data_IF_996308467797
#
_entry.id   IF_996308467797
#
_cell.length_a   1.000
_cell.length_b   1.000
_cell.length_c   1.000
_cell.angle_alpha   90.00
_cell.angle_beta   90.00
_cell.angle_gamma   90.00
#
_symmetry.space_group_name_H-M   'P 1'
#
loop_
_entity.id
_entity.type
_entity.pdbx_description
1 polymer ?
#
# COMPACT_ATOMS: atom_id res chain seq x y z
N UNK A 1 17.60 5.16 -6.63
CA UNK A 1 17.14 4.77 -5.45
C UNK A 1 17.19 4.88 -3.95
N UNK A 2 18.15 4.87 -3.66
CA UNK A 2 18.97 4.44 -2.65
C UNK A 2 17.67 4.92 -1.57
N UNK A 3 17.42 6.31 -1.20
CA UNK A 3 16.77 6.61 0.22
C UNK A 3 16.11 6.32 0.22
N UNK A 4 15.04 5.68 -1.02
CA UNK A 4 13.36 4.94 -0.97
C UNK A 4 13.46 3.45 -0.44
N UNK A 5 14.79 3.15 -1.21
CA UNK A 5 14.66 1.49 -0.51
C UNK A 5 15.52 1.06 0.81
N UNK A 6 16.08 2.09 1.37
CA UNK A 6 16.72 2.50 2.69
C UNK A 6 14.72 2.66 3.52
N UNK A 7 14.16 3.50 3.34
CA UNK A 7 12.81 3.56 3.87
C UNK A 7 12.06 2.29 3.71
N UNK A 8 12.02 1.85 2.72
CA UNK A 8 11.51 0.56 2.36
C UNK A 8 11.87 -0.55 3.60
N UNK A 9 13.01 -0.61 3.16
CA UNK A 9 13.66 -1.98 3.91
C UNK A 9 13.99 -1.77 5.61
N UNK A 10 14.17 -0.68 5.90
CA UNK A 10 14.38 -0.39 7.32
C UNK A 10 12.81 -0.01 8.43
N UNK A 11 12.25 0.87 8.20
CA UNK A 11 10.87 1.27 8.70
C UNK A 11 10.06 1.94 7.57
N UNK A 12 9.04 0.85 6.45
CA UNK A 12 8.41 1.63 5.59
C UNK A 12 6.92 2.03 5.99
N UNK A 13 6.95 2.13 7.82
CA UNK A 13 5.09 2.54 8.44
C UNK A 13 5.09 3.83 7.84
N UNK A 14 5.89 4.96 8.45
CA UNK A 14 5.23 6.33 7.93
C UNK A 14 4.93 6.92 6.86
N UNK A 15 5.76 5.86 5.63
CA UNK A 15 5.76 5.73 3.85
C UNK A 15 4.32 5.48 3.83
N UNK A 16 3.76 4.34 4.40
CA UNK A 16 2.52 3.83 4.16
C UNK A 16 1.42 4.19 4.66
N UNK A 17 1.42 5.13 5.86
CA UNK A 17 0.68 5.77 6.79
C UNK A 17 0.59 7.28 5.84
N UNK A 18 1.76 8.02 5.72
CA UNK A 18 1.68 8.96 4.33
C UNK A 18 0.73 8.46 3.10
N UNK A 19 0.99 7.42 2.57
CA UNK A 19 0.52 6.93 1.48
C UNK A 19 -1.17 6.23 1.49
N UNK A 20 -1.38 5.52 2.51
CA UNK A 20 -2.66 5.45 2.30
C UNK A 20 -3.54 6.77 2.58
N UNK A 21 -3.22 7.40 3.96
CA UNK A 21 -4.02 8.02 4.35
C UNK A 21 -3.96 10.01 3.72
N UNK A 22 -2.81 10.09 2.41
CA UNK A 22 -2.75 11.39 2.29
C UNK A 22 -2.47 11.56 0.79
N UNK A 23 -1.65 10.40 -0.09
CA UNK A 23 -1.25 10.25 -1.29
C UNK A 23 -2.45 9.67 -1.88
N UNK A 24 -3.31 8.96 -0.98
CA UNK A 24 -4.31 7.14 -1.61
C UNK A 24 -3.58 6.72 -2.55
N UNK A 25 -2.01 6.20 -2.36
CA UNK A 25 -1.44 5.28 -2.88
C UNK A 25 -0.74 4.42 -2.12
N UNK A 26 -1.32 3.80 -1.07
CA UNK A 26 -1.44 2.86 -0.10
C UNK A 26 -1.24 1.45 -0.25
N UNK A 27 -1.77 1.13 -1.69
CA UNK A 27 -1.67 0.02 -2.33
C UNK A 27 -0.11 -0.38 -2.98
N UNK A 28 0.46 0.72 -3.36
CA UNK A 28 1.75 0.47 -3.83
C UNK A 28 2.73 0.25 -2.77
N UNK A 29 2.98 0.53 -1.78
CA UNK A 29 3.71 0.52 -0.68
C UNK A 29 3.46 -0.74 -0.03
N UNK A 30 1.77 -1.30 0.29
CA UNK A 30 1.45 -2.53 0.44
C UNK A 30 1.88 -3.64 -0.10
N UNK A 31 2.28 -3.54 -1.49
CA UNK A 31 2.42 -4.45 -2.31
C UNK A 31 3.84 -4.76 -2.15
N UNK A 32 4.54 -3.66 -2.15
CA UNK A 32 6.02 -3.93 -1.98
C UNK A 32 6.93 -4.31 -0.64
N UNK A 33 6.25 -4.02 0.29
CA UNK A 33 6.41 -4.94 1.50
C UNK A 33 5.78 -6.21 1.93
N UNK A 34 5.16 -6.18 0.93
CA UNK A 34 4.26 -7.74 0.90
C UNK A 34 5.08 -8.71 -0.11
N UNK A 35 5.80 -8.30 -0.73
CA UNK A 35 6.53 -8.78 -2.18
C UNK A 35 8.14 -9.18 -1.13
N UNK A 36 8.45 -7.64 -0.43
CA UNK A 36 9.54 -8.03 -0.35
C UNK A 36 9.70 -9.39 0.98
N UNK A 37 8.82 -9.40 1.70
CA UNK A 37 8.84 -9.99 3.15
C UNK A 37 8.71 -11.68 2.37
N UNK A 38 7.49 -11.65 0.99
CA UNK A 38 7.25 -13.20 0.48
C UNK A 38 8.74 -13.71 0.35
N UNK A 39 9.78 -12.31 -0.81
CA UNK A 39 10.79 -13.11 -1.27
C UNK A 39 11.79 -13.76 -0.07
N UNK A 40 11.76 -12.93 0.99
CA UNK A 40 12.98 -13.02 1.87
C UNK A 40 12.60 -14.46 2.73
N UNK A 41 11.40 -14.14 3.26
CA UNK A 41 10.88 -15.62 3.35
C UNK A 41 11.26 -16.74 2.78
N UNK A 42 10.90 -17.06 1.19
CA UNK A 42 11.31 -17.85 0.34
C UNK A 42 12.65 -18.30 -0.02
N UNK A 43 13.45 -17.15 0.15
CA UNK A 43 14.98 -16.94 -0.26
C UNK A 43 15.62 -18.12 0.52
N UNK A 44 15.07 -18.11 1.93
CA UNK A 44 15.91 -19.16 2.93
C UNK A 44 15.53 -20.31 2.72
N UNK A 45 14.67 -20.76 1.59
CA UNK A 45 13.74 -22.01 2.23
C UNK A 45 13.51 -22.98 0.56
N UNK A 46 14.88 -23.84 0.77
CA UNK A 46 14.94 -24.44 -0.75
C UNK A 46 14.17 -25.89 -1.34
N UNK A 47 13.15 -26.14 -0.09
CA UNK A 47 12.68 -27.68 -0.91
C UNK A 47 11.92 -27.75 -1.63
N UNK A 48 11.63 -28.36 -2.39
CA UNK A 48 10.39 -29.26 -3.48
C UNK A 48 9.00 -28.93 -2.27
N UNK A 49 8.85 -29.44 -1.29
CA UNK A 49 7.70 -29.75 -0.85
C UNK A 49 7.53 -28.27 -0.35
N UNK A 50 7.85 -27.61 -0.78
CA UNK A 50 7.35 -25.76 -0.15
C UNK A 50 7.30 -24.95 -1.35
N UNK A 51 7.08 -25.57 -2.27
CA UNK A 51 7.05 -25.06 -3.68
C UNK A 51 5.60 -24.35 -3.94
N UNK A 52 4.68 -25.67 -3.49
CA UNK A 52 3.10 -25.20 -3.35
C UNK A 52 2.86 -24.20 -2.16
N UNK A 53 3.52 -24.03 -1.22
CA UNK A 53 3.62 -23.39 -0.05
C UNK A 53 3.67 -21.67 -0.96
N UNK A 54 4.77 -21.69 -1.12
CA UNK A 54 5.73 -20.45 -2.18
C UNK A 54 4.63 -20.15 -3.02
N UNK A 55 4.06 -20.61 -3.98
CA UNK A 55 2.78 -20.33 -4.84
C UNK A 55 1.77 -20.14 -4.24
N UNK A 56 0.91 -20.81 -3.29
CA UNK A 56 -0.18 -20.45 -2.39
C UNK A 56 0.73 -18.83 -1.78
N UNK A 57 1.70 -18.19 -0.99
CA UNK A 57 1.60 -16.96 -0.41
C UNK A 57 1.60 -16.01 -1.58
N UNK A 58 2.08 -16.64 -2.91
CA UNK A 58 2.68 -15.46 -3.48
C UNK A 58 1.17 -15.56 -4.48
N UNK A 59 0.29 -16.18 -4.68
CA UNK A 59 -1.15 -16.19 -5.09
C UNK A 59 -2.41 -15.41 -4.22
N UNK A 60 -1.63 -15.13 -2.64
CA UNK A 60 -2.31 -13.98 -2.01
C UNK A 60 -1.97 -12.97 -2.45
N UNK A 61 -0.69 -12.33 -2.69
CA UNK A 61 -0.46 -10.65 -3.49
C UNK A 61 -0.77 -10.78 -4.61
N UNK A 62 -1.08 -12.04 -5.49
CA UNK A 62 -1.63 -11.69 -6.68
C UNK A 62 -3.21 -11.10 -6.93
N UNK A 63 -3.79 -11.99 -5.71
CA UNK A 63 -5.69 -11.78 -5.68
C UNK A 63 -5.32 -10.23 -4.93
N UNK A 64 -5.22 -9.77 -3.96
CA UNK A 64 -4.53 -8.41 -3.35
C UNK A 64 -4.33 -7.74 -3.56
N UNK A 65 -3.33 -7.39 -4.57
CA UNK A 65 -2.86 -6.62 -4.96
C UNK A 65 -2.64 -6.32 -6.98
N UNK A 66 -2.79 -7.66 -7.95
CA UNK A 66 -2.68 -7.35 -9.19
C UNK A 66 -3.47 -8.28 -9.75
N UNK A 67 -4.81 -8.77 -9.24
CA UNK A 67 -6.00 -9.44 -9.84
C UNK A 67 -6.74 -8.36 -9.79
N UNK A 68 -7.43 -7.65 -11.31
CA UNK A 68 -8.55 -6.95 -11.49
C UNK A 68 -9.67 -7.70 -11.42
N UNK A 69 -9.53 -8.80 -10.84
CA UNK A 69 -11.18 -8.85 -10.41
C UNK A 69 -11.32 -9.36 -9.04
N UNK A 70 -10.23 -9.26 -8.48
CA UNK A 70 -10.16 -9.61 -6.74
C UNK A 70 -9.52 -8.69 -5.91
N UNK A 71 -8.90 -7.50 -6.22
CA UNK A 71 -8.29 -6.70 -5.90
C UNK A 71 -9.06 -5.71 -5.42
N UNK A 72 -9.31 -5.05 -4.45
CA UNK A 72 -9.85 -3.77 -3.56
C UNK A 72 -9.56 -2.72 -4.47
N UNK A 73 -8.01 -2.66 -4.33
CA UNK A 73 -7.49 -1.48 -5.26
C UNK A 73 -6.41 -2.08 -6.23
N UNK A 74 -6.05 -2.47 -7.41
CA UNK A 74 -5.22 -2.74 -7.86
C UNK A 74 -4.31 -2.27 -8.58
N UNK A 75 -2.98 -2.85 -8.60
CA UNK A 75 -2.25 -2.08 -9.13
C UNK A 75 -2.10 -1.26 -10.63
N UNK A 76 -1.24 -0.32 -10.89
CA UNK A 76 -1.50 0.63 -11.32
C UNK A 76 -0.16 -0.25 -13.02
N UNK A 77 -0.85 -1.33 -13.60
CA UNK A 77 0.39 -2.36 -14.31
C UNK A 77 0.09 -2.24 -15.93
N UNK A 78 1.22 -2.09 -16.72
CA UNK A 78 0.39 -2.69 -17.62
C UNK A 78 -0.49 -3.46 -18.48
N UNK A 79 -0.82 -3.83 -19.35
CA UNK A 79 -1.46 -5.01 -19.83
C UNK A 79 -0.82 -6.51 -20.36
N UNK A 80 0.40 -5.95 -20.33
CA UNK A 80 1.53 -7.39 -20.85
C UNK A 80 1.67 -7.94 -19.17
N UNK A 81 1.94 -7.22 -18.30
CA UNK A 81 2.14 -7.48 -17.06
C UNK A 81 1.29 -7.81 -16.57
N UNK A 82 -0.24 -7.61 -16.15
CA UNK A 82 -1.53 -8.61 -15.61
C UNK A 82 -1.36 -9.47 -16.74
N UNK A 83 -1.44 -9.72 -18.06
CA UNK A 83 -1.51 -10.83 -19.00
C UNK A 83 -0.33 -11.86 -18.47
N UNK A 84 0.83 -11.42 -18.07
CA UNK A 84 1.62 -12.41 -17.45
C UNK A 84 1.60 -12.90 -16.36
N UNK A 85 1.09 -12.26 -15.33
CA UNK A 85 0.73 -12.98 -14.19
C UNK A 85 -0.64 -13.76 -13.59
N UNK A 86 -1.47 -13.17 -14.69
CA UNK A 86 -2.69 -13.63 -14.88
C UNK A 86 -2.59 -15.29 -15.50
N UNK A 87 -1.70 -15.51 -16.40
CA UNK A 87 -1.08 -16.55 -16.68
C UNK A 87 -0.17 -17.71 -15.66
N UNK A 88 0.04 -16.61 -14.36
CA UNK A 88 0.29 -17.86 -13.75
C UNK A 88 -0.74 -17.95 -12.34
N UNK A 89 -1.60 -17.66 -12.33
CA UNK A 89 -2.24 -17.22 -10.65
C UNK A 89 -3.75 -17.27 -11.07
N UNK A 90 -4.49 -17.05 -12.49
CA UNK A 90 -5.65 -16.23 -12.48
C UNK A 90 -6.26 -17.93 -12.50
N UNK A 91 -5.84 -19.18 -12.61
CA UNK A 91 -6.99 -20.13 -12.90
C UNK A 91 -6.97 -20.64 -10.90
N UNK A 92 -5.82 -20.71 -10.68
CA UNK A 92 -5.97 -20.66 -9.02
C UNK A 92 -6.32 -19.82 -7.90
N UNK A 93 -6.75 -18.39 -8.99
CA UNK A 93 -7.51 -17.69 -8.07
C UNK A 93 -8.59 -18.00 -8.21
N UNK A 94 -9.38 -18.17 -9.56
CA UNK A 94 -10.80 -18.64 -9.59
C UNK A 94 -11.30 -19.56 -8.58
N UNK A 95 -10.42 -20.64 -8.53
CA UNK A 95 -10.74 -21.67 -7.72
C UNK A 95 -10.77 -21.66 -6.03
N UNK A 96 -10.53 -20.60 -5.57
CA UNK A 96 -10.59 -19.98 -4.54
C UNK A 96 -11.35 -19.10 -3.99
N UNK A 97 -11.50 -18.00 -4.99
CA UNK A 97 -12.18 -16.51 -4.89
C UNK A 97 -13.71 -16.93 -5.38
N UNK A 98 -13.95 -17.82 -6.66
CA UNK A 98 -14.66 -18.16 -7.38
C UNK A 98 -14.89 -17.21 -8.92
N UNK A 99 -15.61 -17.89 -9.43
CA UNK A 99 -16.24 -16.73 -10.48
C UNK A 99 -17.06 -15.90 -10.34
N UNK A 100 -16.38 -14.45 -10.22
CA UNK A 100 -17.15 -13.00 -9.83
C UNK A 100 -17.66 -12.76 -11.64
N UNK A 101 -18.93 -13.28 -11.83
CA UNK A 101 -19.60 -13.38 -13.23
C UNK A 101 -20.13 -11.98 -13.43
N UNK A 102 -19.59 -10.86 -13.69
CA UNK A 102 -20.06 -9.53 -14.23
C UNK A 102 -20.79 -9.40 -15.05
N UNK A 103 -21.81 -9.45 -14.64
CA UNK A 103 -22.90 -9.22 -16.48
C UNK A 103 -22.72 -8.12 -16.94
N UNK A 104 -22.78 -8.28 -18.26
CA UNK A 104 -22.75 -6.88 -18.63
C UNK A 104 -23.78 -6.14 -19.05
N UNK A 105 -25.27 -6.81 -18.48
CA UNK A 105 -26.62 -6.05 -18.53
C UNK A 105 -27.18 -5.28 -17.11
N UNK A 106 -26.05 -5.39 -16.28
CA UNK A 106 -26.59 -4.63 -14.77
C UNK A 106 -24.93 -4.21 -14.36
N UNK A 107 -24.61 -2.60 -14.73
CA UNK A 107 -23.57 -2.10 -14.43
C UNK A 107 -24.00 -0.59 -13.37
N UNK A 108 -25.37 -0.83 -13.01
CA UNK A 108 -25.82 0.16 -12.30
C UNK A 108 -27.33 -0.06 -11.29
N UNK A 109 -27.50 -1.55 -11.46
CA UNK A 109 -27.97 -1.71 -10.11
C UNK A 109 -26.95 -2.15 -9.13
N UNK A 110 -27.37 -0.94 -8.46
CA UNK A 110 -26.21 -0.89 -6.78
C UNK A 110 -27.16 -2.03 -6.06
N UNK A 111 -26.47 -3.35 -6.39
CA UNK A 111 -26.43 -4.85 -5.55
C UNK A 111 -26.02 -4.09 -4.06
N UNK A 112 -27.22 -3.58 -3.54
CA UNK A 112 -27.86 -4.14 -2.28
C UNK A 112 -27.37 -5.48 -2.01
N UNK A 113 -26.10 -5.51 -1.45
CA UNK A 113 -25.46 -7.38 -1.44
C UNK A 113 -26.88 -8.17 -0.60
N UNK A 114 -27.71 -9.04 -0.72
CA UNK A 114 -28.71 -10.34 -0.21
C UNK A 114 -27.50 -10.10 1.14
N UNK A 115 -27.84 -9.37 2.09
CA UNK A 115 -27.59 -9.63 3.57
C UNK A 115 -28.61 -10.85 3.80
N UNK A 116 -27.83 -12.27 3.91
CA UNK A 116 -28.22 -13.24 4.39
C UNK A 116 -28.76 -12.97 6.12
N UNK A 117 -29.46 -12.75 6.02
CA UNK A 117 -30.47 -12.38 7.29
C UNK A 117 -30.69 -13.73 8.16
N UNK A 118 -29.91 -14.12 9.22
CA UNK A 118 -30.01 -14.58 10.40
C UNK A 118 -29.11 -13.85 11.76
N UNK A 119 -29.54 -12.77 12.09
CA UNK A 119 -30.12 -12.46 13.21
C UNK A 119 -28.94 -12.12 14.68
N UNK A 120 -28.99 -11.37 14.66
CA UNK A 120 -28.86 -10.34 16.34
C UNK A 120 -27.35 -10.85 16.96
N UNK A 121 -27.18 -9.36 16.71
CA UNK A 121 -26.16 -8.65 17.94
C UNK A 121 -24.78 -9.24 18.06
N UNK A 122 -23.93 -8.30 17.02
CA UNK A 122 -22.31 -8.15 17.80
C UNK A 122 -22.03 -6.66 17.22
N UNK A 123 -21.15 -5.56 17.79
CA UNK A 123 -20.20 -4.76 16.85
C UNK A 123 -19.59 -5.27 15.75
N UNK A 124 -19.77 -4.88 14.61
CA UNK A 124 -18.73 -4.61 13.50
C UNK A 124 -17.58 -4.60 14.22
N UNK A 125 -16.53 -6.06 14.36
CA UNK A 125 -15.52 -5.46 14.37
C UNK A 125 -14.63 -5.44 13.18
N UNK A 126 -14.23 -4.07 12.35
CA UNK A 126 -13.81 -3.66 10.81
C UNK A 126 -12.69 -4.71 10.90
N UNK A 127 -11.77 -5.44 11.09
CA UNK A 127 -10.55 -6.09 11.36
C UNK A 127 -10.82 -7.26 10.95
N UNK A 128 -10.48 -7.29 9.69
CA UNK A 128 -10.25 -8.45 8.82
C UNK A 128 -11.64 -9.79 8.32
N UNK A 129 -11.87 -10.19 7.27
CA UNK A 129 -12.34 -10.54 6.17
C UNK A 129 -11.55 -11.93 6.57
N UNK A 130 -12.34 -12.84 7.36
CA UNK A 130 -11.64 -14.12 7.89
C UNK A 130 -12.30 -15.12 7.26
N UNK A 131 -12.38 -15.10 5.70
CA UNK A 131 -13.03 -16.47 5.06
C UNK A 131 -11.60 -16.89 5.86
N UNK A 132 -12.08 -18.76 5.64
CA UNK A 132 -11.08 -19.59 5.99
C UNK A 132 -10.60 -19.21 4.45
N UNK A 133 -8.84 -18.93 4.75
CA UNK A 133 -8.03 -19.14 3.49
C UNK A 133 -8.03 -20.20 3.30
N UNK A 134 -8.91 -20.96 1.86
CA UNK A 134 -8.48 -22.05 1.07
C UNK A 134 -7.36 -22.09 0.86
N UNK A 135 -6.73 -22.92 0.54
CA UNK A 135 -4.89 -23.25 -0.02
C UNK A 135 -5.49 -23.65 -1.37
N UNK A 136 -5.05 -23.52 -2.08
CA UNK A 136 -4.93 -24.10 -3.69
C UNK A 136 -4.24 -25.19 -3.94
N UNK A 137 -5.03 -26.56 -3.99
CA UNK A 137 -4.66 -27.56 -4.34
C UNK A 137 -3.69 -28.25 -5.41
N UNK A 138 -3.96 -27.35 -6.42
CA UNK A 138 -3.48 -27.95 -7.87
C UNK A 138 -2.35 -27.62 -8.14
N UNK A 139 -2.28 -27.87 -9.82
CA UNK A 139 -1.08 -27.74 -10.64
C UNK A 139 -0.18 -26.50 -10.28
N UNK A 140 0.47 -26.43 -10.23
CA UNK A 140 1.46 -25.26 -10.33
C UNK A 140 2.65 -25.11 -11.63
N UNK A 141 2.08 -24.03 -12.02
CA UNK A 141 2.97 -23.58 -13.38
C UNK A 141 4.08 -23.79 -13.14
N UNK A 142 5.22 -24.06 -14.17
CA UNK A 142 6.52 -24.84 -14.23
C UNK A 142 7.20 -23.33 -14.64
N UNK A 143 6.63 -21.85 -14.91
CA UNK A 143 7.15 -20.69 -15.07
C UNK A 143 7.12 -20.11 -13.63
N UNK A 144 6.43 -20.56 -12.54
CA UNK A 144 6.29 -19.83 -11.48
C UNK A 144 7.87 -20.08 -10.93
N UNK A 145 7.92 -19.13 -10.35
CA UNK A 145 9.70 -19.12 -9.41
C UNK A 145 9.54 -17.81 -8.44
N UNK A 146 10.91 -17.80 -7.44
CA UNK A 146 10.79 -16.20 -6.81
C UNK A 146 10.80 -15.30 -7.11
N UNK A 147 11.36 -14.97 -9.04
CA UNK A 147 11.70 -13.76 -9.68
C UNK A 147 9.82 -13.22 -10.20
N UNK A 148 8.81 -13.82 -10.11
CA UNK A 148 7.91 -13.45 -10.76
C UNK A 148 7.17 -11.78 -10.65
N UNK A 149 7.56 -11.03 -9.46
CA UNK A 149 6.88 -9.73 -9.27
C UNK A 149 8.12 -8.86 -9.81
N UNK A 150 9.77 -9.54 -10.10
CA UNK A 150 10.33 -8.47 -9.76
C UNK A 150 10.56 -7.31 -10.80
N UNK A 151 9.72 -7.58 -12.11
CA UNK A 151 9.56 -6.78 -13.22
C UNK A 151 8.46 -5.89 -12.60
N UNK A 152 7.15 -5.87 -12.01
CA UNK A 152 6.44 -5.28 -10.97
C UNK A 152 6.87 -4.35 -9.80
N UNK A 153 7.75 -5.26 -9.29
CA UNK A 153 8.47 -4.62 -8.62
C UNK A 153 9.29 -3.08 -8.14
N UNK A 154 9.86 -3.35 -9.35
CA UNK A 154 10.98 -2.07 -9.69
C UNK A 154 9.72 -1.39 -10.73
N UNK A 155 8.69 -1.31 -11.50
CA UNK A 155 7.98 -0.48 -11.87
C UNK A 155 6.98 0.04 -10.76
N UNK A 156 6.68 -0.37 -9.70
CA UNK A 156 6.02 0.35 -8.96
C UNK A 156 6.56 1.09 -7.75
N UNK A 157 7.94 0.71 -7.57
CA UNK A 157 9.37 1.31 -6.95
C UNK A 157 9.27 2.82 -7.72
N UNK A 158 9.43 2.80 -9.14
CA UNK A 158 9.51 4.06 -9.85
C UNK A 158 8.48 5.00 -9.91
N UNK A 159 7.24 4.17 -9.99
CA UNK A 159 6.08 5.30 -9.92
C UNK A 159 5.81 5.31 -8.33
N UNK A 160 6.36 4.93 -7.23
CA UNK A 160 6.01 5.19 -5.72
C UNK A 160 7.30 6.99 -6.16
N UNK A 161 8.54 6.37 -6.61
CA UNK A 161 9.70 7.53 -6.48
C UNK A 161 9.33 8.45 -7.22
N UNK A 162 8.52 9.03 -8.51
CA UNK A 162 7.98 9.98 -8.82
C UNK A 162 6.77 10.42 -8.68
N UNK A 163 5.93 9.34 -7.59
CA UNK A 163 4.22 10.50 -7.58
C UNK A 163 4.84 10.71 -6.23
N UNK A 164 4.65 9.55 -5.10
CA UNK A 164 4.49 9.59 -3.64
C UNK A 164 5.76 10.15 -2.90
N UNK A 165 6.79 9.55 -3.26
CA UNK A 165 8.04 9.71 -2.93
C UNK A 165 8.37 11.13 -2.87
N UNK A 166 8.50 11.93 -3.24
CA UNK A 166 8.86 13.47 -3.46
C UNK A 166 7.72 14.38 -2.36
N UNK A 167 6.50 14.02 -2.53
CA UNK A 167 5.28 14.79 -1.18
C UNK A 167 5.77 14.31 0.23
N UNK A 168 5.94 12.91 -0.06
CA UNK A 168 6.49 12.47 1.27
C UNK A 168 7.61 13.24 1.86
N UNK A 169 8.46 13.14 1.53
CA UNK A 169 9.88 14.07 1.84
C UNK A 169 9.57 15.30 2.19
N UNK A 170 8.79 16.15 1.32
CA UNK A 170 8.43 17.68 1.64
C UNK A 170 7.35 17.71 2.97
N UNK A 171 6.32 16.66 3.10
CA UNK A 171 5.68 16.78 4.50
C UNK A 171 6.47 16.65 5.67
N UNK A 172 7.42 15.35 5.50
CA UNK A 172 8.17 14.99 6.91
C UNK A 172 9.58 16.29 6.84
N UNK A 173 10.06 17.19 6.10
CA UNK A 173 10.61 18.22 6.21
C UNK A 173 9.81 19.52 6.44
N UNK A 174 8.64 19.40 6.02
CA UNK A 174 7.26 20.43 6.67
C UNK A 174 7.65 20.22 8.61
N UNK A 175 7.09 19.02 8.41
CA UNK A 175 6.92 18.51 10.06
C UNK A 175 8.20 18.67 10.65
N UNK A 176 9.55 18.53 10.60
CA UNK A 176 10.60 18.88 10.96
C UNK A 176 10.71 20.58 11.41
N UNK A 177 10.43 21.48 10.57
CA UNK A 177 10.34 22.60 10.47
C UNK A 177 9.39 22.52 11.68
N UNK A 178 8.34 22.54 11.61
CA UNK A 178 7.29 22.98 12.47
C UNK A 178 7.60 22.59 14.10
N UNK A 179 8.62 20.82 14.57
CA UNK A 179 9.01 20.58 15.46
C UNK A 179 10.28 21.94 15.99
N UNK A 180 11.03 22.77 14.95
CA UNK A 180 11.86 23.11 15.71
C UNK A 180 11.37 24.64 16.28
N UNK A 181 10.21 25.15 15.54
CA UNK A 181 9.58 26.62 15.86
C UNK A 181 9.02 26.51 16.95
N UNK A 182 8.31 25.16 17.62
CA UNK A 182 7.86 25.28 18.63
C UNK A 182 8.94 24.73 20.12
N UNK A 183 9.69 24.25 19.54
CA UNK A 183 10.77 24.13 20.59
C UNK A 183 11.54 25.58 20.77
N UNK A 184 11.94 26.57 19.60
CA UNK A 184 12.22 27.51 20.01
C UNK A 184 11.14 28.58 20.46
N UNK A 185 9.29 28.24 20.42
CA UNK A 185 8.31 28.87 21.54
C UNK A 185 8.87 28.31 22.82
N UNK A 186 9.44 27.31 23.16
CA UNK A 186 9.09 27.20 24.75
C UNK A 186 10.34 27.89 25.70
N UNK A 187 10.84 28.68 24.64
CA UNK A 187 11.58 29.45 25.86
C UNK A 187 11.36 31.13 26.02
N UNK A 188 10.03 31.19 25.30
CA UNK A 188 9.86 32.68 25.44
C UNK A 188 8.33 32.73 26.13
N UNK A 189 8.43 32.46 27.31
CA UNK A 189 7.45 32.87 28.90
C UNK A 189 8.02 33.62 29.95
N UNK A 190 8.38 34.66 28.81
CA UNK A 190 8.43 35.97 30.37
C UNK A 190 8.03 37.14 29.31
N UNK A 191 6.18 37.10 29.68
CA UNK A 191 5.46 38.96 30.11
C UNK A 191 6.31 39.79 30.24
N UNK A 192 6.55 40.52 29.29
CA UNK A 192 6.90 42.02 29.62
C UNK A 192 6.52 42.75 28.34
N UNK A 193 5.58 42.89 28.33
CA UNK A 193 5.31 44.60 27.63
C UNK A 193 6.01 45.07 27.23
N UNK A 194 5.42 45.85 26.01
CA UNK A 194 5.98 47.06 25.06
C UNK A 194 7.94 47.02 24.86
N UNK A 195 8.09 47.10 23.60
CA UNK A 195 8.99 47.82 22.70
C UNK A 195 9.22 47.56 21.46
N UNK A 196 8.71 46.41 20.82
CA UNK A 196 9.23 46.27 19.30
C UNK A 196 8.34 46.46 18.36
N UNK A 197 6.65 47.23 18.89
CA UNK A 197 5.81 48.49 17.75
C UNK A 197 6.07 49.44 17.87
N UNK A 198 7.16 49.87 18.46
CA UNK A 198 7.64 51.33 18.05
C UNK A 198 8.68 51.62 17.35
N UNK A 199 9.41 50.60 16.91
CA UNK A 199 10.76 50.84 15.84
C UNK A 199 9.63 50.88 13.94
N UNK A 200 8.67 50.22 14.00
CA UNK A 200 8.15 49.74 12.44
C UNK A 200 7.10 51.32 12.27
N UNK A 201 7.06 51.97 13.07
CA UNK A 201 6.44 53.81 12.94
C UNK A 201 7.64 54.70 13.03
N UNK A 202 8.91 54.76 13.44
CA UNK A 202 9.68 55.64 13.06
C UNK A 202 10.41 55.71 11.70
N UNK A 203 10.16 54.25 10.95
CA UNK A 203 11.12 54.62 9.86
C UNK A 203 10.11 55.19 8.45
N UNK A 204 8.94 55.41 8.80
CA UNK A 204 7.89 56.07 7.45
C UNK A 204 8.24 57.44 7.81
N UNK A 205 8.47 58.43 8.65
CA UNK A 205 8.80 59.33 8.84
C UNK A 205 10.01 60.26 8.18
N UNK A 206 10.79 59.26 7.53
CA UNK A 206 12.16 59.94 7.29
C UNK A 206 12.15 59.51 5.91
N UNK A 207 11.52 59.13 4.76
CA UNK A 207 11.25 59.40 3.27
C UNK A 207 10.10 60.30 2.63
#
# INVERSE_FOLDING_TARGET
MGALEYVLNENPQPLQEFSALRDFSGENIAFLTSAAKWRSFWATQKTNSQKRKMYNDALEIYIDFISPRDAEFPLNLSSGEIKRVESIFEKAARSICGEQTISPATSFDIEIAPFGCCEASSPIDLGARSIPKIKYGGEIPDIFDLTVFDSIQAHIKYLVLTNTWPRFVDEMQAKRRQSSDTANSEGTWKSGSTITNRIAQLVRQIL
#
